data_IF_623145879599
#
_entry.id   IF_623145879599
#
_cell.length_a   1.000
_cell.length_b   1.000
_cell.length_c   1.000
_cell.angle_alpha   90.00
_cell.angle_beta   90.00
_cell.angle_gamma   90.00
#
_symmetry.space_group_name_H-M   'P 1'
#
loop_
_entity.id
_entity.type
_entity.pdbx_description
1 polymer ?
#
# COMPACT_ATOMS: atom_id res chain seq x y z
N UNK A 1 -4.70 -25.49 10.29
CA UNK A 1 -5.51 -25.57 11.84
C UNK A 1 -7.10 -26.06 11.62
N UNK A 2 -8.17 -25.47 10.18
CA UNK A 2 -9.23 -25.91 9.74
C UNK A 2 -8.97 -27.29 9.64
N UNK A 3 -7.80 -28.26 8.99
CA UNK A 3 -7.48 -29.65 8.64
C UNK A 3 -7.92 -30.44 9.63
N UNK A 4 -7.31 -29.41 10.97
CA UNK A 4 -7.20 -30.63 12.39
C UNK A 4 -9.01 -30.36 12.97
N UNK A 5 -9.77 -29.26 12.66
CA UNK A 5 -10.95 -29.67 12.78
C UNK A 5 -11.96 -30.38 11.65
N UNK A 6 -11.70 -30.43 10.46
CA UNK A 6 -12.07 -31.02 9.49
C UNK A 6 -11.93 -32.85 9.82
N UNK A 7 -10.76 -33.08 10.40
CA UNK A 7 -10.14 -34.40 10.74
C UNK A 7 -10.45 -34.90 11.70
N UNK A 8 -10.80 -33.66 12.72
CA UNK A 8 -11.52 -34.56 14.58
C UNK A 8 -13.13 -34.49 13.99
N UNK A 9 -13.70 -34.02 13.01
CA UNK A 9 -15.20 -34.27 12.58
C UNK A 9 -16.04 -35.63 12.19
N UNK A 10 -14.08 -35.89 12.03
CA UNK A 10 -14.19 -37.86 11.48
C UNK A 10 -15.16 -38.47 12.54
N UNK A 11 -14.88 -38.44 13.95
CA UNK A 11 -15.17 -38.69 15.25
C UNK A 11 -16.24 -38.36 15.76
N UNK A 12 -17.53 -38.02 14.97
CA UNK A 12 -18.90 -37.08 15.44
C UNK A 12 -19.41 -37.00 17.17
N UNK A 13 -19.09 -38.31 17.65
CA UNK A 13 -19.27 -38.88 19.41
C UNK A 13 -18.15 -38.64 19.73
N UNK A 14 -17.06 -38.26 19.44
CA UNK A 14 -15.78 -37.71 20.35
C UNK A 14 -15.54 -36.92 20.61
N UNK A 15 -15.59 -36.24 21.88
CA UNK A 15 -15.56 -34.94 23.19
C UNK A 15 -14.18 -34.74 22.78
N UNK A 16 -14.27 -33.69 22.77
CA UNK A 16 -13.03 -32.46 22.19
C UNK A 16 -12.87 -32.11 23.81
N UNK A 17 -11.13 -32.69 23.77
CA UNK A 17 -10.36 -32.14 25.22
C UNK A 17 -10.14 -30.52 25.30
N UNK A 18 -10.41 -30.48 26.96
CA UNK A 18 -10.58 -28.97 27.43
C UNK A 18 -9.29 -28.50 26.52
N UNK A 19 -9.16 -27.43 26.50
CA UNK A 19 -7.52 -26.33 25.61
C UNK A 19 -8.17 -25.27 26.95
N UNK A 20 -6.86 -25.65 28.08
CA UNK A 20 -6.29 -24.27 28.42
C UNK A 20 -5.43 -23.30 27.66
N UNK A 21 -5.98 -21.96 28.02
CA UNK A 21 -5.40 -20.79 27.81
C UNK A 21 -4.84 -19.64 29.10
N UNK A 22 -3.40 -19.57 28.86
CA UNK A 22 -2.51 -19.20 29.81
C UNK A 22 -2.03 -17.97 29.65
N UNK A 23 -1.56 -16.77 31.05
CA UNK A 23 -1.28 -16.03 30.55
C UNK A 23 0.55 -16.05 30.08
N UNK A 24 1.12 -17.26 30.73
CA UNK A 24 2.70 -17.31 30.48
C UNK A 24 2.41 -17.24 28.63
N UNK A 25 1.27 -17.69 28.42
CA UNK A 25 1.99 -17.61 26.54
C UNK A 25 2.15 -16.69 26.18
N UNK A 26 1.94 -15.42 26.63
CA UNK A 26 2.63 -13.75 26.18
C UNK A 26 4.15 -13.74 26.80
N UNK A 27 5.05 -14.33 27.54
CA UNK A 27 6.13 -13.85 27.97
C UNK A 27 7.13 -13.62 26.70
N UNK A 28 6.98 -14.01 25.61
CA UNK A 28 7.85 -13.84 24.74
C UNK A 28 8.01 -12.45 24.01
N UNK A 29 6.84 -12.38 24.04
CA UNK A 29 6.67 -10.54 23.26
C UNK A 29 7.19 -9.26 23.94
N UNK A 30 7.13 -9.43 25.43
CA UNK A 30 7.89 -9.06 26.33
C UNK A 30 9.16 -8.71 26.34
N UNK A 31 9.89 -9.25 25.92
CA UNK A 31 11.45 -9.78 26.26
C UNK A 31 11.85 -8.89 25.04
N UNK A 32 11.36 -8.87 24.22
CA UNK A 32 11.87 -8.09 22.81
C UNK A 32 10.87 -6.48 22.49
N UNK A 33 10.90 -5.69 23.24
CA UNK A 33 10.03 -4.77 23.71
C UNK A 33 10.13 -3.09 22.51
N UNK A 34 9.59 -4.02 21.42
CA UNK A 34 9.27 -3.30 20.22
C UNK A 34 7.74 -3.54 19.62
N UNK A 35 6.96 -4.61 20.48
CA UNK A 35 5.82 -4.67 20.08
C UNK A 35 5.07 -4.34 21.58
N UNK A 36 3.65 -3.29 21.44
CA UNK A 36 2.83 -2.68 22.17
C UNK A 36 1.59 -3.84 22.11
N UNK A 37 2.56 -5.15 21.29
CA UNK A 37 1.40 -6.13 20.79
C UNK A 37 0.86 -7.10 21.63
N UNK A 38 0.96 -7.00 22.73
CA UNK A 38 0.75 -8.19 23.82
C UNK A 38 -0.44 -8.28 24.13
N UNK A 39 -1.02 -7.23 24.33
CA UNK A 39 -2.61 -7.45 24.62
C UNK A 39 -2.95 -7.87 23.14
N UNK A 40 -2.94 -7.57 22.16
CA UNK A 40 -3.68 -8.26 21.00
C UNK A 40 -3.06 -9.53 20.51
N UNK A 41 -1.87 -10.22 20.87
CA UNK A 41 -2.06 -11.66 20.54
C UNK A 41 -2.68 -12.52 21.73
N UNK A 42 -3.22 -12.24 23.20
CA UNK A 42 -4.14 -12.61 23.57
C UNK A 42 -5.19 -13.20 22.81
N UNK A 43 -5.92 -11.66 22.61
CA UNK A 43 -7.65 -11.81 22.19
C UNK A 43 -7.29 -12.08 20.41
N UNK A 44 -6.21 -12.00 19.94
CA UNK A 44 -5.96 -13.16 18.65
C UNK A 44 -5.90 -14.37 18.48
N UNK A 45 -5.02 -15.25 19.67
CA UNK A 45 -5.37 -16.01 19.94
C UNK A 45 -7.20 -16.96 20.71
N UNK A 46 -7.18 -16.17 21.79
CA UNK A 46 -8.74 -15.60 22.38
C UNK A 46 -9.84 -16.55 20.66
N UNK A 47 -9.84 -15.70 19.80
CA UNK A 47 -10.38 -15.46 18.42
C UNK A 47 -10.46 -16.42 17.97
N UNK A 48 -9.31 -16.94 17.81
CA UNK A 48 -8.53 -18.18 17.23
C UNK A 48 -9.81 -19.20 17.24
N UNK A 49 -9.64 -19.73 19.02
CA UNK A 49 -10.28 -20.97 19.47
C UNK A 49 -11.35 -20.43 19.58
N UNK A 50 -12.40 -19.47 19.14
CA UNK A 50 -13.90 -19.30 19.35
C UNK A 50 -14.52 -19.16 17.98
N UNK A 51 -13.57 -18.92 17.00
CA UNK A 51 -13.68 -18.86 15.31
C UNK A 51 -13.68 -20.60 15.23
N UNK A 52 -13.84 -21.94 15.71
CA UNK A 52 -13.68 -23.02 15.83
C UNK A 52 -15.19 -23.68 16.35
N UNK A 53 -15.49 -22.73 17.00
CA UNK A 53 -16.75 -22.33 17.51
C UNK A 53 -16.84 -23.30 19.50
N UNK A 54 -15.07 -23.26 19.57
CA UNK A 54 -14.94 -23.57 21.31
C UNK A 54 -15.49 -22.73 22.49
N UNK A 55 -16.37 -22.90 23.39
CA UNK A 55 -16.91 -21.86 24.29
C UNK A 55 -15.62 -21.72 24.96
N UNK A 56 -14.84 -20.78 25.54
CA UNK A 56 -14.30 -20.61 26.57
C UNK A 56 -14.79 -19.70 27.38
N UNK A 57 -14.57 -20.45 29.07
CA UNK A 57 -14.81 -19.70 30.01
C UNK A 57 -13.19 -18.74 30.73
N UNK A 58 -13.19 -17.53 30.40
CA UNK A 58 -11.98 -16.86 30.42
C UNK A 58 -12.10 -16.05 32.39
N UNK A 59 -10.81 -15.49 32.69
CA UNK A 59 -11.00 -14.96 33.76
C UNK A 59 -10.74 -13.53 33.32
N UNK A 60 -10.88 -12.68 34.60
CA UNK A 60 -11.09 -10.87 34.11
C UNK A 60 -10.64 -10.40 32.94
N UNK A 61 -9.75 -10.73 32.87
CA UNK A 61 -9.05 -10.11 32.00
C UNK A 61 -8.66 -10.88 30.51
N UNK A 62 -9.71 -11.79 30.69
CA UNK A 62 -9.17 -13.27 29.11
C UNK A 62 -7.87 -13.57 29.16
N UNK A 63 -6.78 -13.36 30.03
CA UNK A 63 -5.73 -13.71 29.65
C UNK A 63 -5.47 -14.92 29.97
N UNK A 64 -6.39 -15.76 31.08
CA UNK A 64 -6.27 -17.01 31.10
C UNK A 64 -7.60 -17.81 30.63
N UNK A 65 -7.81 -19.04 30.32
CA UNK A 65 -9.29 -19.53 30.73
C UNK A 65 -8.90 -20.98 30.22
N UNK A 66 -10.21 -21.74 29.88
CA UNK A 66 -10.24 -23.29 29.65
C UNK A 66 -11.67 -23.25 28.92
N UNK A 67 -11.27 -24.09 27.48
CA UNK A 67 -12.43 -24.78 27.08
C UNK A 67 -13.56 -25.16 27.80
N UNK A 68 -14.88 -25.62 27.49
CA UNK A 68 -15.91 -26.35 27.95
C UNK A 68 -15.70 -27.77 26.98
N UNK A 69 -15.47 -28.52 27.41
CA UNK A 69 -16.06 -30.34 26.54
C UNK A 69 -16.95 -29.56 25.90
N UNK A 70 -16.64 -30.24 24.35
CA UNK A 70 -17.77 -30.14 23.28
C UNK A 70 -17.57 -31.49 22.07
N UNK A 71 -18.85 -32.15 21.83
CA UNK A 71 -18.60 -33.18 20.78
C UNK A 71 -17.85 -32.61 19.51
N UNK A 72 -17.22 -33.86 19.27
CA UNK A 72 -16.49 -33.28 17.58
C UNK A 72 -17.40 -32.37 17.01
N UNK A 73 -18.27 -32.85 16.35
CA UNK A 73 -19.70 -32.86 15.44
C UNK A 73 -19.58 -31.23 15.93
N UNK A 74 -19.38 -30.47 16.82
CA UNK A 74 -19.83 -28.72 17.13
C UNK A 74 -18.60 -28.21 16.46
N UNK A 75 -17.89 -28.96 16.34
CA UNK A 75 -16.43 -27.48 15.73
C UNK A 75 -16.77 -27.16 14.40
N UNK A 76 -16.38 -26.32 14.39
CA UNK A 76 -17.05 -24.91 13.19
C UNK A 76 -15.98 -24.68 12.01
N UNK A 77 -15.91 -25.40 11.17
CA UNK A 77 -14.63 -25.40 9.85
C UNK A 77 -14.47 -24.38 9.31
N UNK A 78 -13.38 -23.75 9.14
CA UNK A 78 -13.53 -21.81 8.80
C UNK A 78 -12.79 -21.68 7.52
N UNK A 79 -13.40 -21.29 6.37
CA UNK A 79 -12.50 -21.41 5.17
C UNK A 79 -12.47 -20.19 4.74
N UNK A 80 -13.01 -18.87 5.59
CA UNK A 80 -13.20 -18.03 5.25
C UNK A 80 -11.44 -16.41 5.49
N UNK A 81 -10.18 -17.95 5.94
CA UNK A 81 -9.59 -17.09 5.27
C UNK A 81 -8.75 -17.11 4.31
N UNK A 82 -9.10 -18.03 3.22
CA UNK A 82 -8.88 -18.07 1.85
C UNK A 82 -9.67 -16.45 0.97
N UNK A 83 -10.79 -16.14 1.65
CA UNK A 83 -11.19 -14.64 0.90
C UNK A 83 -10.12 -13.78 0.95
N UNK A 84 -9.11 -13.45 2.16
CA UNK A 84 -8.41 -12.90 1.89
C UNK A 84 -6.72 -12.68 1.72
N UNK A 85 -6.27 -14.63 1.48
CA UNK A 85 -5.00 -14.56 1.40
C UNK A 85 -5.29 -15.57 -0.08
N UNK A 86 -4.03 -14.46 -0.57
CA UNK A 86 -3.98 -14.74 -1.81
C UNK A 86 -3.27 -16.09 -1.99
N UNK A 87 -3.06 -17.21 -2.33
CA UNK A 87 -1.73 -18.09 -2.57
C UNK A 87 -1.54 -17.61 -4.03
N UNK A 88 0.02 -17.82 -3.56
CA UNK A 88 0.85 -17.38 -5.25
C UNK A 88 2.04 -18.49 -5.29
N UNK A 89 2.62 -18.81 -6.17
CA UNK A 89 3.68 -19.92 -6.48
C UNK A 89 4.37 -18.75 -6.75
N UNK A 90 5.44 -19.42 -5.60
CA UNK A 90 7.00 -18.39 -5.18
C UNK A 90 7.74 -18.10 -6.50
N UNK A 91 7.86 -18.86 -7.53
CA UNK A 91 8.69 -18.73 -9.03
C UNK A 91 8.30 -17.16 -9.80
N UNK A 92 6.98 -17.78 -9.81
CA UNK A 92 5.84 -16.59 -10.11
C UNK A 92 5.83 -15.16 -9.92
N UNK A 93 5.92 -14.99 -8.52
CA UNK A 93 5.68 -14.26 -7.41
C UNK A 93 6.68 -13.24 -7.52
N UNK A 94 8.11 -13.99 -7.58
CA UNK A 94 9.67 -14.12 -7.90
C UNK A 94 9.83 -13.10 -8.95
N UNK A 95 9.13 -13.86 -10.36
CA UNK A 95 9.01 -12.60 -11.22
C UNK A 95 8.68 -11.27 -11.54
N UNK A 96 7.21 -11.34 -11.34
CA UNK A 96 6.23 -10.65 -11.12
C UNK A 96 7.08 -8.79 -9.98
N UNK A 97 7.45 -9.53 -8.73
CA UNK A 97 8.43 -8.58 -8.10
C UNK A 97 9.18 -7.87 -9.30
N UNK A 98 10.05 -9.06 -9.94
CA UNK A 98 11.52 -8.56 -10.57
C UNK A 98 11.01 -7.14 -11.63
N UNK A 99 10.22 -8.00 -12.23
CA UNK A 99 9.55 -6.70 -13.55
C UNK A 99 9.17 -5.62 -12.78
N UNK A 100 8.15 -5.47 -12.02
CA UNK A 100 7.90 -4.62 -11.08
C UNK A 100 9.06 -3.51 -10.67
N UNK A 101 10.17 -3.68 -10.12
CA UNK A 101 11.48 -3.61 -9.85
C UNK A 101 12.41 -3.03 -10.67
N UNK A 102 12.62 -3.52 -12.19
CA UNK A 102 12.31 -2.97 -13.24
C UNK A 102 12.25 -1.48 -13.62
N UNK A 103 10.46 -2.15 -13.62
CA UNK A 103 9.77 -0.84 -14.06
C UNK A 103 10.07 0.48 -12.83
N UNK A 104 10.13 0.21 -11.54
CA UNK A 104 10.44 1.65 -10.87
C UNK A 104 11.59 2.11 -11.22
N UNK A 105 12.92 1.02 -11.49
CA UNK A 105 14.13 1.59 -11.91
C UNK A 105 14.15 2.41 -13.01
N UNK A 106 13.49 1.80 -13.76
CA UNK A 106 13.42 2.52 -15.61
C UNK A 106 12.62 4.27 -14.78
N UNK A 107 11.65 4.09 -14.59
CA UNK A 107 10.63 5.45 -14.16
C UNK A 107 11.64 6.27 -13.36
N UNK A 108 12.79 5.77 -12.26
CA UNK A 108 13.33 6.73 -11.17
C UNK A 108 14.36 6.97 -12.19
N UNK A 109 15.08 6.55 -13.05
CA UNK A 109 15.59 6.89 -13.94
C UNK A 109 15.22 8.10 -15.03
N UNK A 110 14.50 7.74 -15.48
CA UNK A 110 13.85 8.94 -16.12
C UNK A 110 13.32 10.33 -15.92
N UNK A 111 13.28 9.87 -14.22
CA UNK A 111 12.63 11.35 -13.39
C UNK A 111 14.12 11.88 -12.76
N UNK A 112 15.35 11.23 -12.92
CA UNK A 112 16.68 11.61 -12.51
C UNK A 112 16.95 12.94 -13.91
N UNK A 113 16.75 12.24 -14.62
CA UNK A 113 16.90 12.88 -16.31
C UNK A 113 16.13 14.40 -16.10
N UNK A 114 14.97 14.28 -15.97
CA UNK A 114 13.97 15.14 -16.04
C UNK A 114 14.62 15.80 -15.12
N UNK A 115 14.50 15.81 -13.65
CA UNK A 115 15.27 17.02 -12.73
C UNK A 115 16.60 17.40 -13.30
N UNK A 116 17.44 16.53 -13.93
CA UNK A 116 18.64 16.69 -14.33
C UNK A 116 18.21 18.26 -14.95
N UNK A 117 17.67 17.53 -16.34
CA UNK A 117 17.59 19.06 -16.86
C UNK A 117 16.51 20.41 -16.97
N UNK A 118 15.52 19.88 -15.95
CA UNK A 118 15.05 21.10 -15.08
C UNK A 118 15.92 21.94 -14.64
N UNK A 119 16.82 21.42 -13.75
CA UNK A 119 17.55 22.04 -12.84
C UNK A 119 18.56 22.87 -13.67
N UNK A 120 19.15 22.42 -14.88
CA UNK A 120 20.08 23.24 -15.32
C UNK A 120 19.18 24.29 -16.20
N UNK A 121 18.07 24.01 -16.55
CA UNK A 121 17.13 25.35 -16.93
C UNK A 121 16.95 26.27 -15.95
N UNK A 122 16.65 25.91 -14.81
CA UNK A 122 16.89 27.03 -13.25
C UNK A 122 18.68 27.60 -13.59
N UNK A 123 19.37 26.93 -13.69
CA UNK A 123 20.95 27.60 -13.20
C UNK A 123 20.96 28.70 -14.38
N UNK A 124 20.49 28.21 -15.96
CA UNK A 124 20.86 28.95 -17.03
C UNK A 124 19.91 30.21 -16.91
N UNK A 125 18.48 30.33 -16.52
CA UNK A 125 17.69 31.63 -16.36
C UNK A 125 18.25 32.14 -14.97
N UNK A 126 19.11 31.49 -14.14
CA UNK A 126 19.89 32.46 -13.10
C UNK A 126 20.75 32.81 -13.31
N UNK A 127 21.86 32.61 -14.43
CA UNK A 127 22.97 32.91 -15.00
C UNK A 127 22.42 34.56 -15.76
N UNK A 128 21.38 34.72 -16.31
CA UNK A 128 20.93 35.68 -16.99
C UNK A 128 19.72 36.18 -16.99
N UNK A 129 19.42 36.28 -16.04
CA UNK A 129 17.72 36.59 -15.67
C UNK A 129 17.15 37.52 -16.99
N UNK A 130 17.44 38.68 -17.26
CA UNK A 130 16.96 39.78 -18.48
C UNK A 130 17.20 38.66 -19.45
N UNK A 131 18.14 38.11 -20.16
CA UNK A 131 17.92 37.84 -21.70
C UNK A 131 17.03 36.77 -21.74
N UNK A 132 16.80 35.75 -20.24
CA UNK A 132 15.80 34.92 -20.22
C UNK A 132 13.93 35.13 -19.56
N UNK A 133 14.04 36.41 -19.25
CA UNK A 133 13.23 37.05 -19.42
C UNK A 133 12.41 37.28 -20.86
N UNK A 134 12.93 38.18 -21.51
CA UNK A 134 13.46 38.52 -23.14
C UNK A 134 12.90 37.53 -23.60
N UNK A 135 13.66 36.45 -23.38
CA UNK A 135 13.08 35.35 -24.75
C UNK A 135 11.73 34.66 -24.36
N UNK A 136 11.61 34.40 -23.15
CA UNK A 136 10.19 33.91 -22.55
C UNK A 136 9.15 34.95 -23.06
N UNK A 137 9.37 36.02 -22.99
CA UNK A 137 8.64 37.30 -23.45
C UNK A 137 8.16 37.23 -24.96
N UNK A 138 9.32 36.89 -25.57
CA UNK A 138 9.51 36.67 -27.05
C UNK A 138 8.83 35.28 -27.74
N UNK A 139 8.82 34.61 -26.92
CA UNK A 139 8.36 32.86 -27.54
C UNK A 139 6.44 32.86 -26.97
N UNK A 140 6.26 33.78 -26.09
CA UNK A 140 4.86 34.09 -25.71
C UNK A 140 4.52 35.20 -27.17
N UNK A 141 4.88 36.04 -26.98
CA UNK A 141 4.22 36.71 -27.96
C UNK A 141 4.98 37.80 -28.86
N UNK A 142 5.38 36.90 -29.88
CA UNK A 142 6.16 36.84 -31.16
C UNK A 142 5.34 36.64 -31.66
N UNK A 143 4.03 36.24 -32.60
CA UNK A 143 3.15 36.19 -32.78
C UNK A 143 2.33 37.00 -32.78
N UNK A 144 1.89 37.42 -31.99
CA UNK A 144 1.03 38.31 -31.62
C UNK A 144 1.64 39.96 -32.04
N UNK A 145 3.16 39.96 -31.58
CA UNK A 145 3.81 41.08 -31.95
C UNK A 145 4.13 41.14 -33.70
N UNK A 146 4.41 40.07 -34.49
CA UNK A 146 4.49 40.12 -35.61
C UNK A 146 3.32 40.31 -35.81
N UNK A 147 1.76 39.98 -35.98
CA UNK A 147 0.31 40.74 -36.08
C UNK A 147 0.64 42.48 -36.26
N UNK A 148 0.70 42.67 -35.03
CA UNK A 148 0.51 44.03 -34.41
C UNK A 148 1.46 44.77 -35.61
N UNK A 149 2.76 43.92 -36.25
CA UNK A 149 3.83 45.06 -36.91
C UNK A 149 3.28 45.28 -38.47
N UNK A 150 2.59 43.32 -38.53
CA UNK A 150 1.85 43.37 -40.20
C UNK A 150 0.15 44.56 -40.60
N UNK A 151 -0.14 44.31 -39.00
CA UNK A 151 -1.58 45.59 -39.26
C UNK A 151 -0.67 46.67 -38.96
N UNK A 152 0.26 47.14 -38.27
CA UNK A 152 0.62 48.48 -38.89
C UNK A 152 0.73 49.07 -39.90
N UNK A 153 2.07 47.95 -40.31
CA UNK A 153 2.01 48.35 -41.54
C UNK A 153 1.25 48.87 -42.82
N UNK A 154 0.34 47.70 -42.85
CA UNK A 154 -0.85 47.88 -43.32
C UNK A 154 -1.89 48.88 -43.94
N UNK A 155 -1.93 49.82 -42.55
CA UNK A 155 -2.16 50.61 -42.21
C UNK A 155 -1.79 51.96 -42.95
N UNK A 156 -0.08 52.04 -42.70
CA UNK A 156 0.69 52.89 -42.99
C UNK A 156 0.94 52.99 -45.09
N UNK A 157 0.78 51.63 -45.06
CA UNK A 157 0.33 51.66 -46.63
C UNK A 157 -0.87 52.00 -47.11
N UNK A 158 -2.08 51.88 -46.38
CA UNK A 158 -3.46 52.58 -47.08
C UNK A 158 -3.26 53.70 -47.10
N UNK A 159 -2.93 54.58 -45.88
CA UNK A 159 -3.04 56.04 -45.85
C UNK A 159 -1.52 56.20 -47.15
N UNK A 160 -0.91 55.84 -47.09
CA UNK A 160 0.34 56.69 -48.39
C UNK A 160 -1.11 56.68 -49.55
N UNK A 161 -2.13 55.80 -49.63
CA UNK A 161 -2.67 56.09 -51.71
C UNK A 161 -3.76 56.64 -51.53
N UNK A 162 -3.96 57.33 -50.17
CA UNK A 162 -4.81 58.32 -49.83
C UNK A 162 -4.36 59.72 -49.88
N UNK A 163 -3.09 60.21 -49.49
CA UNK A 163 -2.69 61.17 -49.75
C UNK A 163 -2.19 61.33 -51.26
#
# INVERSE_FOLDING_TARGET
MNEVVLWARQWPTATVSTVSLSSVDDYIDKLHAHDTAGVDNKMRRNKLYENFGLNVVYDDNKANGHSLPMAAQDLKPRDTWERNIKVREVPEYIRELRMEIAAYRQLASGNKCDIAYLQKRIDDAEKSPVRWACRQLWNRYAAKIALLILCGLGVSAALKKFL
#
